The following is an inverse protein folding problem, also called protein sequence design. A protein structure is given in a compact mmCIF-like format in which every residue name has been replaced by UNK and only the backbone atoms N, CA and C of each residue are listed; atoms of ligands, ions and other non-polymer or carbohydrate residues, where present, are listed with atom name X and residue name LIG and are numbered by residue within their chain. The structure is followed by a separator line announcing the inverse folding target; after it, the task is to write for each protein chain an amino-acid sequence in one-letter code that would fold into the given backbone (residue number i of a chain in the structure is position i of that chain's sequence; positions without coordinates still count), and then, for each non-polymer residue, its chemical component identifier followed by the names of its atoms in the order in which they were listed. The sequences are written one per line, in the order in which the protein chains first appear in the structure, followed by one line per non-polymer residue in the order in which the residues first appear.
data_IF_251120399896
#
_entry.id   IF_251120399896
#
_cell.length_a   1.000
_cell.length_b   1.000
_cell.length_c   1.000
_cell.angle_alpha   90.00
_cell.angle_beta   90.00
_cell.angle_gamma   90.00
#
_symmetry.space_group_name_H-M   'P 1'
#
loop_
_entity.id
_entity.type
_entity.pdbx_description
1 polymer ?
#
# COMPACT_ATOMS: atom_id res chain seq x y z
N UNK A 1 -46.73 2.82 -4.81
CA UNK A 1 -45.68 3.68 -5.59
C UNK A 1 -44.48 3.69 -4.66
N UNK A 2 -43.61 2.72 -4.24
CA UNK A 2 -42.72 2.77 -3.11
C UNK A 2 -41.33 3.72 -4.45
N UNK A 3 -41.16 4.61 -3.82
CA UNK A 3 -39.93 5.45 -4.19
C UNK A 3 -38.93 4.64 -3.72
N UNK A 4 -38.08 3.99 -5.19
CA UNK A 4 -36.69 3.43 -5.36
C UNK A 4 -35.65 4.54 -4.61
N UNK A 5 -35.56 4.45 -3.56
CA UNK A 5 -33.62 5.31 -2.84
C UNK A 5 -33.58 4.91 -3.78
N UNK A 6 -32.52 6.38 -4.14
CA UNK A 6 -31.70 7.09 -4.96
C UNK A 6 -30.06 6.25 -4.48
N UNK A 7 -29.44 5.25 -5.42
CA UNK A 7 -27.87 4.81 -4.76
C UNK A 7 -27.26 5.78 -4.18
N UNK A 8 -27.08 5.62 -2.97
CA UNK A 8 -26.58 6.11 -1.95
C UNK A 8 -24.83 6.27 -3.08
N UNK A 9 -24.21 7.57 -3.02
CA UNK A 9 -23.22 7.97 -3.74
C UNK A 9 -22.13 7.08 -2.43
N UNK A 10 -21.28 6.18 -3.32
CA UNK A 10 -20.24 5.32 -2.82
C UNK A 10 -19.36 6.68 -1.86
N UNK A 11 -18.72 6.55 -0.57
CA UNK A 11 -18.04 7.01 0.54
C UNK A 11 -16.83 6.44 0.24
N UNK A 12 -15.92 7.05 -0.50
CA UNK A 12 -14.47 6.27 -0.28
C UNK A 12 -13.91 6.50 1.85
N UNK A 13 -12.96 5.40 2.01
CA UNK A 13 -12.98 5.85 3.32
C UNK A 13 -11.54 6.66 2.96
N UNK A 14 -10.92 6.39 2.29
CA UNK A 14 -9.48 7.35 1.68
C UNK A 14 -9.78 8.11 0.91
N UNK A 15 -9.30 9.50 0.45
CA UNK A 15 -9.36 10.35 0.29
C UNK A 15 -8.13 10.52 -0.90
N UNK A 16 -8.69 9.82 -2.25
CA UNK A 16 -7.31 10.00 -3.24
C UNK A 16 -6.52 11.22 -3.53
N UNK A 17 -6.97 12.17 -3.17
CA UNK A 17 -6.04 13.62 -3.16
C UNK A 17 -4.93 13.45 -1.89
N UNK A 18 -5.83 13.53 -1.05
CA UNK A 18 -5.12 14.26 0.72
C UNK A 18 -4.21 12.87 0.77
N UNK A 19 -5.40 11.48 1.37
CA UNK A 19 -4.37 10.57 2.18
C UNK A 19 -3.31 9.98 0.94
N UNK A 20 -2.17 10.13 0.53
CA UNK A 20 -1.60 10.37 -0.43
C UNK A 20 -0.53 9.24 0.52
N UNK A 21 -0.42 8.85 1.51
CA UNK A 21 0.27 7.60 2.56
C UNK A 21 -0.67 6.04 2.29
N UNK A 22 -1.51 6.28 1.77
CA UNK A 22 -2.49 4.83 1.74
C UNK A 22 -2.99 4.97 0.37
N UNK A 23 -3.24 3.74 -0.27
CA UNK A 23 -3.97 3.51 -1.74
C UNK A 23 -4.73 2.10 -1.99
N UNK A 24 -5.54 2.59 -2.81
CA UNK A 24 -6.48 1.27 -2.78
C UNK A 24 -5.87 0.57 -3.83
N UNK A 25 -5.33 -0.96 -2.77
CA UNK A 25 -4.52 -2.20 -3.58
C UNK A 25 -5.15 -2.49 -5.43
N UNK A 26 -5.88 -2.25 -5.60
CA UNK A 26 -6.31 -2.40 -6.88
C UNK A 26 -6.02 -1.22 -7.68
N UNK A 27 -5.51 0.05 -7.89
CA UNK A 27 -5.40 1.06 -8.24
C UNK A 27 -3.85 0.82 -8.56
N UNK A 28 -2.87 0.15 -7.62
CA UNK A 28 -1.15 -0.03 -8.22
C UNK A 28 -1.33 -1.17 -9.55
N UNK A 29 -2.10 -2.20 -9.25
CA UNK A 29 -2.16 -3.25 -10.11
C UNK A 29 -3.35 -2.75 -11.32
N UNK A 30 -4.00 -1.64 -11.65
CA UNK A 30 -4.36 -1.24 -12.60
C UNK A 30 -3.38 -0.30 -13.19
N UNK A 31 -2.72 0.34 -12.97
CA UNK A 31 -1.20 1.14 -13.40
C UNK A 31 -0.19 0.15 -13.99
N UNK A 32 0.02 -1.09 -13.48
CA UNK A 32 0.87 -2.13 -13.87
C UNK A 32 0.32 -2.52 -15.16
N UNK A 33 -1.37 -3.14 -15.21
CA UNK A 33 -1.52 -2.97 -15.81
C UNK A 33 -1.18 -2.66 -17.85
N UNK A 34 -1.36 -0.96 -17.37
CA UNK A 34 -1.22 0.07 -18.29
C UNK A 34 0.00 0.08 -18.52
N UNK A 35 1.41 -0.02 -17.31
CA UNK A 35 2.28 -0.33 -17.60
C UNK A 35 2.89 -1.09 -18.60
N UNK A 36 2.66 -2.36 -18.39
CA UNK A 36 2.76 -3.57 -18.77
C UNK A 36 2.31 -3.86 -19.96
N UNK A 37 1.21 -3.11 -20.51
CA UNK A 37 0.82 -2.98 -22.06
C UNK A 37 1.49 -2.41 -23.00
N UNK A 38 2.14 -0.92 -22.41
CA UNK A 38 2.97 0.22 -22.88
C UNK A 38 3.95 -0.04 -23.52
N UNK A 39 4.61 -0.74 -22.14
CA UNK A 39 5.80 -1.44 -22.48
C UNK A 39 5.65 -2.64 -23.27
N UNK A 40 5.01 -3.43 -23.41
CA UNK A 40 4.93 -4.87 -24.30
C UNK A 40 4.61 -4.19 -26.15
N UNK A 41 3.60 -3.37 -26.32
CA UNK A 41 3.50 -2.57 -27.40
C UNK A 41 4.81 -1.83 -28.00
N UNK A 42 5.58 -1.21 -26.80
CA UNK A 42 7.03 -0.54 -26.94
C UNK A 42 7.87 -1.60 -27.77
N UNK A 43 7.68 -2.82 -27.08
CA UNK A 43 8.98 -3.97 -28.14
C UNK A 43 8.37 -5.07 -28.71
N UNK A 44 7.08 -5.21 -29.03
CA UNK A 44 6.48 -6.10 -30.47
C UNK A 44 6.81 -4.96 -31.91
N UNK A 45 6.42 -3.44 -31.33
CA UNK A 45 6.23 -2.91 -32.37
C UNK A 45 7.83 -1.91 -32.58
N UNK A 46 8.91 -1.95 -31.61
CA UNK A 46 9.76 -1.37 -31.71
C UNK A 46 9.65 0.56 -31.48
N UNK A 47 8.81 0.61 -30.78
CA UNK A 47 8.44 1.89 -30.41
C UNK A 47 8.72 2.58 -29.01
N UNK A 48 9.86 3.06 -29.36
CA UNK A 48 11.13 3.99 -27.72
C UNK A 48 10.34 4.87 -27.46
N UNK A 49 9.77 5.93 -28.48
CA UNK A 49 8.66 6.74 -28.14
C UNK A 49 7.42 6.52 -27.10
N UNK A 50 6.95 5.00 -27.02
CA UNK A 50 6.32 4.32 -25.92
C UNK A 50 6.61 4.73 -24.40
N UNK A 51 7.74 3.70 -24.35
CA UNK A 51 8.93 3.70 -23.41
C UNK A 51 9.00 5.16 -22.77
N UNK A 52 9.77 6.06 -23.69
CA UNK A 52 10.29 7.32 -23.08
C UNK A 52 8.74 7.90 -22.66
N UNK A 53 7.84 8.17 -23.27
CA UNK A 53 6.34 8.82 -22.74
C UNK A 53 5.70 8.05 -21.40
N UNK A 54 5.63 6.57 -21.36
CA UNK A 54 5.37 5.80 -20.21
C UNK A 54 6.17 6.24 -18.92
N UNK A 55 7.55 5.83 -19.36
CA UNK A 55 8.97 6.53 -18.47
C UNK A 55 8.61 7.84 -17.78
N UNK A 56 8.20 8.95 -18.72
CA UNK A 56 8.02 10.45 -18.00
C UNK A 56 6.73 10.51 -17.38
N UNK A 57 5.98 9.68 -17.47
CA UNK A 57 4.12 9.73 -16.77
C UNK A 57 4.37 9.25 -15.47
N UNK A 58 4.96 7.91 -15.45
CA UNK A 58 5.57 7.66 -13.83
C UNK A 58 6.71 8.85 -13.48
N UNK A 59 7.09 9.29 -13.96
CA UNK A 59 8.66 10.27 -13.28
C UNK A 59 7.60 11.32 -12.79
N UNK A 60 6.34 12.10 -13.35
CA UNK A 60 5.78 12.92 -12.80
C UNK A 60 4.73 12.76 -11.90
N UNK A 61 4.16 11.79 -12.25
CA UNK A 61 3.02 11.09 -10.96
C UNK A 61 3.89 10.75 -9.59
N UNK A 62 5.37 10.51 -9.87
CA UNK A 62 6.17 10.41 -8.20
C UNK A 62 6.83 11.20 -7.70
N UNK A 63 7.16 12.55 -8.50
CA UNK A 63 7.29 14.29 -8.40
C UNK A 63 6.15 15.17 -8.08
N UNK A 64 5.40 14.82 -8.62
CA UNK A 64 4.17 16.25 -8.83
C UNK A 64 3.05 15.48 -7.62
N UNK A 65 2.64 14.56 -7.95
CA UNK A 65 2.25 13.12 -6.45
C UNK A 65 0.99 12.87 -7.73
N UNK A 66 0.05 12.05 -7.01
CA UNK A 66 -0.83 11.42 -7.34
C UNK A 66 -2.17 12.13 -8.13
N UNK A 67 -2.03 13.18 -8.33
CA UNK A 67 -2.88 13.77 -9.48
C UNK A 67 -2.43 14.38 -10.79
N UNK A 68 -1.40 14.18 -10.89
CA UNK A 68 -0.88 14.49 -12.19
C UNK A 68 -0.43 12.88 -12.92
N UNK A 69 -0.71 11.66 -12.18
CA UNK A 69 -0.93 10.00 -12.72
C UNK A 69 -2.09 9.65 -13.50
N UNK A 70 -1.57 10.26 -14.83
CA UNK A 70 -3.01 9.62 -15.68
C UNK A 70 -3.73 8.03 -15.79
N UNK A 71 -3.07 7.12 -15.21
CA UNK A 71 -3.68 6.16 -15.09
C UNK A 71 -4.36 5.74 -13.52
N UNK A 72 -3.70 7.20 -12.38
CA UNK A 72 -4.28 7.29 -11.56
C UNK A 72 -5.37 8.22 -11.52
N UNK A 73 -5.85 8.94 -12.14
CA UNK A 73 -6.73 9.92 -12.70
C UNK A 73 -7.95 8.91 -13.34
N UNK A 74 -7.58 8.07 -13.87
CA UNK A 74 -8.65 7.24 -15.11
C UNK A 74 -9.13 5.82 -13.94
N UNK A 75 -8.40 5.61 -13.17
CA UNK A 75 -8.70 4.34 -11.72
C UNK A 75 -9.81 5.34 -10.78
N UNK A 76 -9.23 6.32 -10.25
CA UNK A 76 -10.14 6.69 -8.77
C UNK A 76 -11.09 7.52 -9.49
N UNK A 77 -11.16 8.49 -10.74
CA UNK A 77 -12.27 8.95 -11.67
C UNK A 77 -13.24 8.06 -12.49
N UNK A 78 -12.32 6.89 -12.65
CA UNK A 78 -13.64 5.64 -13.73
C UNK A 78 -14.12 4.73 -13.09
N UNK A 79 -12.65 4.00 -12.66
CA UNK A 79 -13.16 2.44 -11.90
C UNK A 79 -13.53 2.24 -10.59
N UNK A 80 -12.69 3.63 -9.65
CA UNK A 80 -12.94 2.74 -8.59
C UNK A 80 -14.76 2.98 -8.02
N UNK A 81 -15.22 4.27 -8.80
CA UNK A 81 -16.96 4.59 -8.40
C UNK A 81 -17.61 3.59 -8.88
N UNK A 82 -17.19 2.47 -9.92
CA UNK A 82 -18.30 1.51 -10.16
C UNK A 82 -18.21 0.07 -9.43
N UNK A 83 -16.81 -0.08 -8.93
CA UNK A 83 -16.32 -1.44 -8.22
C UNK A 83 -16.27 -1.14 -7.17
N UNK A 84 -16.21 -0.23 -6.08
CA UNK A 84 -15.78 0.06 -4.54
C UNK A 84 -14.65 0.23 -4.30
N UNK A 85 -14.36 0.76 -3.12
CA UNK A 85 -13.05 0.66 -2.52
C UNK A 85 -12.38 -0.50 -2.23
N UNK A 86 -11.23 -0.60 -2.55
CA UNK A 86 -10.51 -1.58 -2.13
C UNK A 86 -9.78 -1.66 -0.91
N UNK A 87 -9.36 -2.81 -0.57
CA UNK A 87 -8.71 -2.81 0.93
C UNK A 87 -7.45 -1.65 0.23
N UNK A 88 -6.95 -1.34 1.48
CA UNK A 88 -5.99 0.35 1.34
C UNK A 88 -4.64 -0.81 2.03
N UNK A 89 -3.89 0.01 1.01
CA UNK A 89 -2.32 -0.58 1.24
C UNK A 89 -1.42 0.59 1.60
N UNK A 90 -0.10 0.87 1.81
CA UNK A 90 0.83 1.67 1.96
C UNK A 90 1.20 1.81 0.25
N UNK A 91 1.22 3.26 -0.16
CA UNK A 91 1.73 3.75 -1.40
C UNK A 91 3.24 4.05 -1.19
N UNK A 92 4.05 3.83 -0.41
CA UNK A 92 5.27 3.36 -0.50
C UNK A 92 6.01 2.27 -1.23
N UNK A 93 5.39 1.26 -1.29
CA UNK A 93 6.26 -0.31 -2.08
C UNK A 93 5.89 0.28 -3.56
N UNK A 94 4.79 0.51 -3.55
CA UNK A 94 3.99 0.57 -5.19
C UNK A 94 4.93 1.65 -5.89
N UNK A 95 5.39 3.15 -5.04
CA UNK A 95 6.00 4.22 -5.51
C UNK A 95 7.50 3.40 -5.69
N UNK A 96 7.85 2.62 -4.98
CA UNK A 96 9.27 1.96 -5.57
C UNK A 96 9.27 1.30 -7.00
N UNK A 97 7.98 0.70 -6.78
CA UNK A 97 7.94 0.09 -8.38
C UNK A 97 7.93 0.99 -9.26
N UNK A 98 7.19 2.05 -9.24
CA UNK A 98 7.37 3.01 -10.66
C UNK A 98 8.41 3.48 -10.70
N UNK A 99 9.31 3.71 -9.58
CA UNK A 99 10.68 4.88 -9.75
C UNK A 99 11.30 3.62 -10.78
N UNK A 100 11.40 2.23 -10.40
CA UNK A 100 12.20 1.24 -10.75
C UNK A 100 12.17 1.50 -11.89
N UNK A 101 10.37 1.27 -13.00
CA UNK A 101 9.67 1.09 -14.22
C UNK A 101 10.01 2.24 -14.62
N UNK A 102 10.39 3.22 -14.34
CA UNK A 102 10.47 4.85 -14.90
C UNK A 102 11.85 4.49 -15.42
N UNK A 103 12.99 4.35 -14.19
CA UNK A 103 14.52 4.00 -14.58
C UNK A 103 14.35 2.83 -16.27
N UNK A 104 13.74 2.11 -15.85
CA UNK A 104 14.20 1.02 -16.79
C UNK A 104 13.85 1.36 -17.99
N UNK A 105 12.31 2.10 -17.91
CA UNK A 105 11.74 2.30 -19.67
C UNK A 105 12.89 3.46 -19.97
N UNK A 106 13.29 4.44 -18.91
CA UNK A 106 13.95 5.33 -19.63
C UNK A 106 14.99 4.92 -19.99
N UNK A 107 16.08 3.95 -19.61
CA UNK A 107 17.24 3.20 -20.47
C UNK A 107 17.08 2.55 -21.33
N UNK A 108 15.75 2.14 -21.36
CA UNK A 108 15.31 1.41 -22.67
C UNK A 108 14.94 2.05 -24.07
N UNK A 109 14.47 3.38 -23.56
CA UNK A 109 14.25 4.67 -24.80
C UNK A 109 15.92 5.43 -25.11
N UNK A 110 16.30 5.22 -24.14
CA UNK A 110 17.67 5.78 -24.53
C UNK A 110 18.70 4.89 -25.61
N UNK A 111 18.90 3.57 -24.90
CA UNK A 111 19.56 2.49 -25.59
C UNK A 111 19.04 2.27 -27.47
N UNK A 112 17.85 2.38 -27.15
CA UNK A 112 17.39 2.41 -28.19
C UNK A 112 17.48 3.57 -29.47
N UNK A 113 17.63 5.14 -28.72
CA UNK A 113 17.88 5.97 -29.50
C UNK A 113 19.68 6.45 -29.57
N UNK A 114 20.03 5.64 -29.29
CA UNK A 114 21.56 5.44 -28.83
C UNK A 114 22.12 4.61 -29.71
N UNK A 115 21.20 3.66 -30.79
CA UNK A 115 21.72 2.60 -30.97
C UNK A 115 22.14 1.06 -30.82
N UNK A 116 21.31 1.32 -30.09
CA UNK A 116 21.33 -0.12 -28.94
C UNK A 116 19.48 -1.10 -28.99
N UNK A 117 19.09 -0.98 -30.42
CA UNK A 117 17.82 -1.42 -29.80
C UNK A 117 17.09 -2.72 -29.67
N UNK A 118 18.23 -3.93 -29.38
CA UNK A 118 18.37 -5.05 -28.51
C UNK A 118 17.79 -5.02 -27.09
N UNK A 119 19.23 -3.80 -26.87
CA UNK A 119 19.10 -3.77 -25.31
C UNK A 119 17.84 -2.79 -24.71
N UNK A 120 17.25 -2.07 -25.42
CA UNK A 120 15.93 -1.57 -25.54
C UNK A 120 15.01 -2.37 -25.20
N UNK A 121 14.92 -3.41 -26.30
CA UNK A 121 13.74 -4.84 -26.30
C UNK A 121 13.87 -5.61 -25.01
N UNK A 122 14.97 -5.91 -24.94
CA UNK A 122 15.31 -6.32 -23.35
C UNK A 122 14.47 -5.60 -22.05
N UNK A 123 15.27 -4.17 -21.69
CA UNK A 123 14.83 -3.90 -20.82
C UNK A 123 12.93 -3.52 -21.26
N UNK A 124 12.93 -3.20 -22.13
CA UNK A 124 11.19 -2.97 -22.35
C UNK A 124 10.63 -3.63 -21.93
N UNK A 125 11.03 -5.41 -22.45
CA UNK A 125 10.40 -6.75 -22.26
C UNK A 125 10.15 -7.48 -20.76
N UNK A 126 11.66 -7.03 -19.93
CA UNK A 126 11.70 -7.29 -18.41
C UNK A 126 10.55 -6.30 -17.99
N UNK A 127 10.15 -5.29 -17.91
CA UNK A 127 9.11 -4.15 -17.30
C UNK A 127 7.65 -4.72 -17.58
N UNK A 128 7.56 -5.26 -19.24
CA UNK A 128 6.36 -5.34 -19.79
C UNK A 128 6.12 -6.89 -18.63
N UNK A 129 6.89 -7.92 -18.18
CA UNK A 129 6.83 -9.12 -18.02
C UNK A 129 6.28 -8.92 -16.59
N UNK A 130 7.12 -7.90 -16.08
CA UNK A 130 7.03 -7.93 -14.78
C UNK A 130 5.95 -7.12 -14.63
N UNK A 131 5.55 -6.51 -14.54
CA UNK A 131 4.22 -5.40 -14.88
C UNK A 131 3.00 -6.22 -14.97
N UNK A 132 3.08 -7.13 -16.03
CA UNK A 132 1.62 -7.79 -16.52
C UNK A 132 1.79 -9.01 -15.52
N UNK A 133 2.87 -9.54 -14.78
CA UNK A 133 2.83 -10.70 -13.21
C UNK A 133 2.17 -9.96 -12.60
N UNK A 134 2.64 -8.59 -12.18
CA UNK A 134 1.95 -7.95 -11.07
C UNK A 134 0.68 -7.50 -11.16
N UNK A 135 0.08 -7.19 -12.23
CA UNK A 135 -1.68 -6.77 -12.60
C UNK A 135 -2.11 -8.54 -12.28
N UNK A 136 -1.77 -9.32 -12.96
CA UNK A 136 -2.79 -10.24 -12.89
C UNK A 136 -2.30 -11.26 -11.78
N UNK A 137 -1.64 -11.09 -10.77
CA UNK A 137 -1.14 -12.27 -9.65
C UNK A 137 -0.99 -11.59 -8.70
N UNK A 138 -0.99 -10.02 -8.65
CA UNK A 138 -0.35 -9.25 -7.12
C UNK A 138 0.88 -9.26 -7.05
N UNK A 139 1.84 -10.14 -7.55
CA UNK A 139 3.43 -10.19 -7.25
C UNK A 139 3.88 -9.59 -8.10
N UNK A 140 4.22 -8.09 -6.99
CA UNK A 140 5.38 -7.05 -7.76
C UNK A 140 6.39 -6.99 -6.87
N UNK A 141 7.82 -7.56 -7.72
CA UNK A 141 8.99 -7.61 -7.37
C UNK A 141 9.22 -6.31 -6.36
N UNK A 142 9.09 -5.02 -6.99
CA UNK A 142 9.39 -3.51 -6.44
C UNK A 142 8.63 -3.94 -5.39
N UNK A 143 7.49 -4.31 -4.87
CA UNK A 143 7.12 -4.05 -3.70
C UNK A 143 7.79 -5.24 -2.62
N UNK A 144 8.18 -6.26 -2.76
CA UNK A 144 8.69 -6.73 -2.14
C UNK A 144 10.42 -6.83 -2.26
N UNK A 145 10.90 -6.20 -3.04
CA UNK A 145 12.19 -5.35 -2.92
C UNK A 145 11.79 -4.30 -1.84
N UNK A 146 11.13 -3.46 -1.75
CA UNK A 146 10.90 -2.40 -0.25
C UNK A 146 10.85 -3.26 0.81
N UNK A 147 9.48 -4.45 1.00
CA UNK A 147 9.70 -4.93 2.35
C UNK A 147 10.52 -5.80 2.71
N UNK A 148 11.93 -6.47 2.20
CA UNK A 148 12.98 -6.63 2.26
C UNK A 148 14.00 -5.87 2.66
N UNK A 149 14.07 -4.46 2.03
CA UNK A 149 15.13 -3.73 2.08
C UNK A 149 14.26 -2.72 4.02
N UNK A 150 13.06 -2.57 3.83
CA UNK A 150 12.42 -2.03 5.32
C UNK A 150 12.87 -2.90 6.30
N UNK A 151 12.65 -4.50 5.94
CA UNK A 151 13.18 -5.35 6.81
C UNK A 151 14.67 -5.02 7.27
N UNK A 152 15.67 -5.20 6.46
CA UNK A 152 17.09 -4.60 6.05
C UNK A 152 17.79 -3.55 7.76
N UNK A 153 16.51 -2.33 6.94
CA UNK A 153 16.97 -0.76 7.86
C UNK A 153 16.32 -1.35 9.55
N UNK A 154 15.98 -2.36 10.21
CA UNK A 154 15.41 -2.44 11.11
C UNK A 154 14.45 -1.82 11.37
N UNK A 155 13.45 -1.83 10.03
CA UNK A 155 11.88 -1.57 10.36
C UNK A 155 11.17 -3.13 10.38
N UNK A 156 11.47 -3.56 11.63
CA UNK A 156 11.34 -4.79 11.94
C UNK A 156 10.38 -4.81 12.95
N UNK A 157 8.81 -5.20 13.41
CA UNK A 157 8.54 -4.88 14.90
C UNK A 157 9.76 -5.49 15.58
N UNK A 158 9.79 -4.48 16.35
CA UNK A 158 10.35 -5.13 18.03
C UNK A 158 9.68 -5.90 18.71
N UNK A 159 9.87 -7.20 18.96
CA UNK A 159 8.65 -7.95 19.81
C UNK A 159 8.83 -7.65 21.33
N UNK A 160 8.39 -6.29 21.98
CA UNK A 160 8.22 -5.96 23.79
C UNK A 160 7.57 -7.03 24.07
N UNK A 161 8.87 -8.11 25.03
CA UNK A 161 7.75 -8.66 25.79
C UNK A 161 6.62 -8.16 27.10
N UNK A 162 6.41 -6.75 26.88
CA UNK A 162 5.80 -6.30 28.11
C UNK A 162 5.43 -4.58 27.23
N UNK A 163 4.27 -4.37 27.96
CA UNK A 163 3.62 -3.07 27.65
C UNK A 163 3.65 -2.39 29.14
N UNK A 164 3.73 -1.16 28.94
CA UNK A 164 3.80 -0.41 30.44
C UNK A 164 2.22 0.00 30.54
N UNK A 165 1.79 -0.75 31.74
CA UNK A 165 0.45 -0.30 32.18
C UNK A 165 -0.15 1.08 32.59
N UNK A 166 1.14 1.75 32.50
CA UNK A 166 0.81 3.67 32.61
C UNK A 166 0.00 4.02 30.81
N UNK A 167 0.62 3.26 30.42
CA UNK A 167 0.25 4.06 28.53
C UNK A 167 -0.97 3.41 28.59
N UNK A 168 -1.53 2.61 28.95
CA UNK A 168 -2.78 1.76 28.47
C UNK A 168 -4.13 2.11 29.16
N UNK A 169 -4.20 3.53 29.00
CA UNK A 169 -5.95 3.44 29.79
C UNK A 169 -7.08 2.84 29.46
N UNK A 170 -7.20 1.85 30.60
CA UNK A 170 -8.35 1.10 30.39
C UNK A 170 -8.07 -0.22 30.53
N UNK A 171 -6.69 -0.41 31.25
CA UNK A 171 -6.62 -2.21 31.69
C UNK A 171 -7.31 -2.57 32.83
N UNK A 172 -7.55 -1.43 33.44
CA UNK A 172 -8.05 -1.26 35.22
C UNK A 172 -8.85 -2.75 35.62
N UNK A 173 -8.37 -3.80 36.19
CA UNK A 173 -9.04 -4.63 36.67
C UNK A 173 -8.85 -5.92 36.07
N UNK A 174 -8.56 -5.91 34.69
CA UNK A 174 -8.91 -7.59 33.97
C UNK A 174 -7.36 -8.42 33.75
N UNK A 175 -8.10 -9.79 34.26
CA UNK A 175 -6.94 -10.33 33.66
C UNK A 175 -6.01 -10.64 32.37
N UNK A 176 -6.83 -10.30 31.68
CA UNK A 176 -6.59 -10.23 29.83
C UNK A 176 -7.45 -9.16 29.48
N UNK A 177 -6.63 -8.28 28.72
CA UNK A 177 -6.96 -7.34 27.77
C UNK A 177 -6.24 -7.25 26.47
N UNK A 178 -7.18 -6.57 24.97
CA UNK A 178 -6.50 -6.52 23.80
C UNK A 178 -6.01 -5.32 23.58
N UNK A 179 -4.65 -5.31 23.09
CA UNK A 179 -4.00 -3.88 23.05
C UNK A 179 -3.79 -3.65 21.19
N UNK A 180 -4.67 -2.48 20.53
CA UNK A 180 -4.31 -2.44 19.03
C UNK A 180 -3.70 -1.25 18.62
N UNK A 181 -2.53 -1.27 18.20
CA UNK A 181 -1.99 -0.08 17.58
C UNK A 181 -2.29 -0.18 16.11
N UNK A 182 -3.08 0.86 15.84
CA UNK A 182 -4.65 1.35 14.93
C UNK A 182 -4.21 2.55 13.87
N UNK A 183 -4.23 2.38 13.04
CA UNK A 183 -4.49 3.93 12.35
C UNK A 183 -6.21 4.05 11.38
N UNK A 184 -6.17 5.31 11.00
CA UNK A 184 -7.76 5.54 10.90
C UNK A 184 -7.86 5.05 9.64
N UNK A 185 -7.22 4.82 8.62
CA UNK A 185 -7.03 4.55 7.47
C UNK A 185 -6.64 2.85 6.58
N UNK A 186 -6.44 2.27 8.21
CA UNK A 186 -6.11 0.44 7.92
C UNK A 186 -7.69 -0.19 7.95
N UNK A 187 -7.30 -0.84 6.78
CA UNK A 187 -8.90 -1.62 6.71
C UNK A 187 -8.59 -2.61 8.05
N UNK A 188 -7.41 -3.14 8.01
CA UNK A 188 -7.30 -4.89 8.82
C UNK A 188 -7.24 -4.49 10.30
N UNK A 189 -7.41 -2.56 10.56
CA UNK A 189 -7.49 -2.61 11.99
C UNK A 189 -8.56 -2.40 11.83
N UNK A 190 -9.49 -2.29 11.71
CA UNK A 190 -11.21 -1.85 11.99
C UNK A 190 -11.65 -3.05 11.62
N UNK A 191 -11.16 -4.21 11.01
CA UNK A 191 -11.61 -5.66 11.04
C UNK A 191 -10.93 -6.36 12.47
N UNK A 192 -10.00 -6.26 12.69
CA UNK A 192 -9.41 -6.81 14.12
C UNK A 192 -10.25 -6.00 14.87
N UNK A 193 -10.46 -4.65 15.30
CA UNK A 193 -11.35 -4.21 16.45
C UNK A 193 -12.77 -4.26 16.44
N UNK A 194 -13.17 -4.42 15.04
CA UNK A 194 -15.39 -5.03 14.88
C UNK A 194 -15.14 -6.54 15.77
N UNK A 195 -14.35 -7.20 15.45
CA UNK A 195 -14.21 -8.62 15.94
C UNK A 195 -13.71 -9.12 17.22
N UNK A 196 -12.71 -8.23 17.88
CA UNK A 196 -12.30 -8.34 19.33
C UNK A 196 -13.91 -7.83 20.37
N UNK A 197 -14.32 -6.84 19.59
CA UNK A 197 -15.67 -6.32 20.31
C UNK A 197 -16.61 -6.84 19.92
N UNK A 198 -17.22 -7.96 18.52
CA UNK A 198 -18.00 -8.81 18.65
C UNK A 198 -17.64 -9.99 19.58
N UNK A 199 -16.53 -10.84 19.48
CA UNK A 199 -16.33 -11.43 20.60
C UNK A 199 -16.52 -11.29 22.58
N UNK A 200 -16.67 -10.14 22.66
CA UNK A 200 -17.38 -9.46 23.68
C UNK A 200 -15.48 -9.06 24.60
N UNK A 201 -14.49 -9.19 23.73
CA UNK A 201 -13.05 -8.42 24.45
C UNK A 201 -13.16 -7.22 24.81
N UNK A 202 -12.05 -6.58 25.56
CA UNK A 202 -12.03 -5.49 25.85
C UNK A 202 -10.56 -5.33 24.86
N UNK A 203 -11.15 -4.68 24.27
CA UNK A 203 -9.84 -3.85 23.22
C UNK A 203 -9.72 -2.21 23.78
N UNK A 204 -8.17 -1.37 23.49
CA UNK A 204 -7.48 -0.45 23.80
C UNK A 204 -7.19 -0.28 22.57
N UNK A 205 -7.66 0.79 21.68
CA UNK A 205 -7.14 1.61 20.73
C UNK A 205 -6.12 2.72 20.72
N UNK A 206 -4.43 1.80 20.30
CA UNK A 206 -3.99 3.42 19.96
C UNK A 206 -3.76 4.00 18.76
N UNK A 207 -4.11 5.02 18.84
CA UNK A 207 -4.11 5.76 16.80
C UNK A 207 -2.62 5.93 17.15
N UNK A 208 -1.40 5.35 16.36
CA UNK A 208 -0.35 5.78 16.03
C UNK A 208 0.31 7.10 15.33
N UNK A 209 -0.78 7.51 15.11
CA UNK A 209 -0.87 9.25 14.41
C UNK A 209 -1.09 9.97 15.74
N UNK A 210 -1.77 9.90 17.26
CA UNK A 210 -2.19 10.80 18.15
C UNK A 210 -0.70 10.51 18.89
N UNK A 211 -0.31 9.04 19.19
CA UNK A 211 0.42 8.52 20.09
C UNK A 211 1.59 7.85 19.30
N UNK A 212 2.55 8.84 18.11
CA UNK A 212 3.35 8.47 17.73
C UNK A 212 4.99 8.05 18.93
N UNK A 213 4.91 8.68 19.79
CA UNK A 213 5.38 8.25 20.76
C UNK A 213 5.40 7.05 21.67
N UNK A 214 4.25 6.20 21.44
CA UNK A 214 4.19 4.86 21.99
C UNK A 214 4.60 3.88 21.10
N UNK A 215 4.56 4.29 19.85
CA UNK A 215 4.57 3.20 18.36
C UNK A 215 6.28 3.19 19.03
N UNK A 216 7.06 4.71 18.90
CA UNK A 216 8.60 3.93 18.97
C UNK A 216 8.94 3.80 19.87
N UNK A 217 8.06 3.74 21.57
CA UNK A 217 8.60 2.92 22.76
C UNK A 217 8.88 1.56 22.49
N UNK A 218 7.35 1.13 21.76
CA UNK A 218 7.31 -0.26 21.96
C UNK A 218 7.09 -0.69 20.64
N UNK A 219 8.49 0.05 19.25
CA UNK A 219 8.79 -0.35 18.54
C UNK A 219 7.83 -0.93 17.45
N UNK A 220 6.55 -0.52 17.54
CA UNK A 220 5.66 -1.02 16.24
C UNK A 220 6.00 -0.09 15.21
N UNK A 221 6.06 -0.91 14.17
CA UNK A 221 6.78 -0.49 13.06
C UNK A 221 5.72 -0.54 11.91
N UNK A 222 4.39 -1.56 11.82
CA UNK A 222 3.65 -1.70 10.74
C UNK A 222 2.44 -1.98 11.84
N UNK A 223 0.96 -1.58 11.52
CA UNK A 223 -0.36 -1.29 11.59
C UNK A 223 -1.30 -2.34 10.89
N UNK A 224 -1.92 -3.12 11.50
CA UNK A 224 -2.44 -3.42 12.71
C UNK A 224 -1.09 -4.37 13.71
N UNK A 225 -0.81 -3.71 14.85
CA UNK A 225 0.03 -4.67 15.82
C UNK A 225 -1.51 -5.15 17.08
N UNK A 226 -1.98 -6.16 16.94
CA UNK A 226 -2.80 -6.63 18.06
C UNK A 226 -2.40 -7.29 19.54
N UNK A 227 -2.28 -7.23 20.24
CA UNK A 227 -1.55 -7.52 21.48
C UNK A 227 -2.75 -8.56 22.43
N UNK A 228 -2.40 -9.48 23.14
CA UNK A 228 -3.24 -9.92 24.80
C UNK A 228 -2.27 -9.54 25.68
N UNK A 229 -3.15 -8.74 26.42
CA UNK A 229 -1.50 -8.42 27.52
C UNK A 229 -2.45 -8.75 29.01
N UNK A 230 -1.64 -9.39 29.68
CA UNK A 230 -1.84 -9.38 31.51
C UNK A 230 -1.80 -8.20 31.89
N UNK A 231 -2.47 -8.34 33.48
CA UNK A 231 -3.01 -6.83 33.94
C UNK A 231 -1.49 -6.02 34.57
N UNK A 232 -0.05 -6.90 34.54
CA UNK A 232 1.19 -6.10 34.51
C UNK A 232 1.73 -5.66 32.71
N UNK A 233 1.04 -5.83 32.09
CA UNK A 233 1.20 -5.43 30.82
C UNK A 233 1.84 -6.25 30.18
N UNK A 234 2.20 -7.69 30.98
CA UNK A 234 3.14 -8.37 29.66
C UNK A 234 2.52 -9.03 28.89
N UNK A 235 2.89 -9.38 27.61
CA UNK A 235 2.65 -9.79 26.32
C UNK A 235 2.00 -10.87 26.13
N UNK A 236 0.93 -11.42 26.44
CA UNK A 236 0.42 -13.30 26.64
C UNK A 236 0.76 -13.65 25.24
N UNK A 237 0.42 -13.09 23.90
CA UNK A 237 -0.23 -13.70 22.67
C UNK A 237 0.33 -12.29 22.14
N UNK A 238 0.43 -12.40 20.48
CA UNK A 238 0.27 -11.69 19.42
C UNK A 238 -0.21 -12.09 18.38
N UNK A 239 -1.34 -11.74 18.70
CA UNK A 239 -2.96 -11.93 17.00
C UNK A 239 -2.00 -10.94 16.19
N UNK A 240 -1.80 -10.23 15.62
CA UNK A 240 -1.46 -9.40 14.41
C UNK A 240 -0.23 -8.56 14.36
N UNK A 241 0.33 -8.53 13.53
CA UNK A 241 1.95 -8.01 13.00
C UNK A 241 2.49 -6.82 14.20
#
# INVERSE_FOLDING_TARGET
MALQAAPQPFQRIADPWLDTDVIDKRAPRFNQAVVGAVALLGAVFGWPLAWAIMSMQLLIGLTLGRRFCLTCLAYFGLVQPRVGEGELEDSRPPRLANMIGSAFLGAAALAWWLGSPTVGVMLGSAVAALALLAATSGFCAGCEIYRLTARLRGISPQRRARLDPADLAGLDGRSRAYVEFTHPLCSECREWEERLRSDGESVVTLDVRERPDLARKYGIAIVPTVLAVGPDGTVLERLAP
#
